data_IF_271854416794
#
_entry.id   IF_271854416794
#
_cell.length_a   1.000
_cell.length_b   1.000
_cell.length_c   1.000
_cell.angle_alpha   90.00
_cell.angle_beta   90.00
_cell.angle_gamma   90.00
#
_symmetry.space_group_name_H-M   'P 1'
#
loop_
_entity.id
_entity.type
_entity.pdbx_description
1 polymer ?
#
# COMPACT_ATOMS: atom_id res chain seq x y z
N UNK A 1 44.58 -23.73 -27.62
CA UNK A 1 45.70 -23.27 -28.99
C UNK A 1 45.27 -22.51 -30.17
N UNK A 2 46.04 -21.84 -31.04
CA UNK A 2 45.17 -21.12 -31.59
C UNK A 2 45.17 -21.85 -33.00
N UNK A 3 44.06 -21.87 -33.90
CA UNK A 3 43.29 -22.25 -34.92
C UNK A 3 43.42 -21.46 -36.38
N UNK A 4 44.54 -21.89 -37.22
CA UNK A 4 44.43 -20.63 -38.56
C UNK A 4 43.04 -20.82 -39.36
N UNK A 5 42.70 -19.60 -39.35
CA UNK A 5 41.41 -19.08 -40.48
C UNK A 5 42.05 -18.32 -41.44
N UNK A 6 41.59 -18.85 -42.99
CA UNK A 6 42.03 -18.01 -43.70
C UNK A 6 40.85 -17.04 -44.51
N UNK A 7 40.85 -15.51 -44.34
CA UNK A 7 39.70 -14.89 -44.43
C UNK A 7 40.19 -13.58 -45.82
N UNK A 8 39.41 -13.60 -46.43
CA UNK A 8 39.95 -12.60 -47.39
C UNK A 8 39.71 -11.01 -47.36
N UNK A 9 39.97 -9.79 -47.16
CA UNK A 9 40.48 -8.75 -47.61
C UNK A 9 40.34 -7.82 -48.77
N UNK A 10 39.89 -6.87 -48.24
CA UNK A 10 40.10 -5.58 -49.98
C UNK A 10 41.42 -5.36 -49.76
N UNK A 11 42.01 -4.78 -50.61
CA UNK A 11 42.86 -4.04 -50.96
C UNK A 11 43.62 -2.95 -49.76
N UNK A 12 42.34 -2.27 -49.81
CA UNK A 12 41.83 -1.21 -48.88
C UNK A 12 42.00 -1.41 -47.53
N UNK A 13 41.74 -2.26 -46.78
CA UNK A 13 41.73 -3.10 -45.89
C UNK A 13 42.49 -3.83 -45.09
N UNK A 14 43.69 -4.57 -46.04
CA UNK A 14 44.44 -4.76 -45.87
C UNK A 14 45.99 -3.69 -44.85
N UNK A 15 45.41 -2.82 -46.27
CA UNK A 15 46.47 -1.85 -45.69
C UNK A 15 46.04 -1.07 -44.52
N UNK A 16 44.62 -0.20 -44.42
CA UNK A 16 44.59 -0.19 -43.22
C UNK A 16 44.88 -1.41 -41.44
N UNK A 17 44.75 -2.15 -42.52
CA UNK A 17 45.19 -2.84 -41.10
C UNK A 17 46.47 -3.18 -40.94
N UNK A 18 47.13 -3.37 -41.91
CA UNK A 18 48.65 -3.07 -41.59
C UNK A 18 49.33 -1.85 -41.13
N UNK A 19 48.53 -0.66 -41.07
CA UNK A 19 48.87 0.69 -40.73
C UNK A 19 48.06 0.51 -39.29
N UNK A 20 47.34 -0.32 -39.15
CA UNK A 20 46.81 -0.21 -37.06
C UNK A 20 47.50 -1.16 -36.25
N UNK A 21 48.03 -2.10 -37.28
CA UNK A 21 48.99 -2.62 -36.06
C UNK A 21 50.37 -2.29 -35.91
N UNK A 22 51.04 -1.29 -36.90
CA UNK A 22 52.15 -1.06 -36.66
C UNK A 22 51.95 0.35 -36.19
N UNK A 23 50.97 1.28 -35.52
CA UNK A 23 50.96 2.40 -34.70
C UNK A 23 50.67 2.05 -33.73
N UNK A 24 50.02 0.39 -33.31
CA UNK A 24 49.74 -0.20 -31.99
C UNK A 24 50.74 -1.41 -31.79
N UNK A 25 51.79 -1.33 -32.24
CA UNK A 25 52.91 -2.16 -32.08
C UNK A 25 52.94 -3.53 -31.65
N UNK A 26 51.09 -4.09 -32.20
CA UNK A 26 51.22 -5.61 -31.97
C UNK A 26 50.73 -6.45 -33.34
N UNK A 27 50.63 -7.55 -33.42
CA UNK A 27 50.64 -8.43 -34.79
C UNK A 27 49.56 -7.94 -35.57
N UNK A 28 49.41 -8.45 -36.63
CA UNK A 28 48.04 -8.09 -37.23
C UNK A 28 47.13 -9.56 -36.68
N UNK A 29 47.60 -10.80 -36.10
CA UNK A 29 46.59 -11.64 -35.99
C UNK A 29 46.33 -11.17 -34.51
N UNK A 30 46.85 -10.58 -33.56
CA UNK A 30 46.62 -10.00 -32.30
C UNK A 30 45.46 -8.68 -32.42
N UNK A 31 45.94 -8.48 -32.99
CA UNK A 31 44.78 -7.35 -33.55
C UNK A 31 43.23 -7.30 -33.68
N UNK A 32 43.27 -8.68 -35.10
CA UNK A 32 42.11 -8.94 -35.02
C UNK A 32 41.45 -9.76 -34.49
N UNK A 33 42.23 -10.79 -33.45
CA UNK A 33 41.70 -11.51 -32.16
C UNK A 33 40.68 -10.45 -31.27
N UNK A 34 41.55 -9.20 -30.86
CA UNK A 34 41.03 -8.61 -29.48
C UNK A 34 40.41 -7.44 -30.81
N UNK A 35 40.51 -7.37 -32.04
CA UNK A 35 39.11 -6.82 -32.70
C UNK A 35 37.87 -7.89 -32.79
N UNK A 36 37.69 -9.17 -33.14
CA UNK A 36 36.89 -10.16 -33.03
C UNK A 36 36.28 -10.36 -31.49
N UNK A 37 37.19 -10.70 -30.45
CA UNK A 37 36.55 -10.71 -29.09
C UNK A 37 35.94 -9.98 -28.59
N UNK A 38 36.29 -8.45 -29.10
CA UNK A 38 35.79 -7.20 -28.93
C UNK A 38 34.35 -7.14 -29.45
N UNK A 39 34.27 -7.11 -31.02
CA UNK A 39 33.06 -7.32 -31.81
C UNK A 39 32.02 -8.17 -30.84
N UNK A 40 32.50 -9.35 -30.63
CA UNK A 40 31.80 -10.61 -30.50
C UNK A 40 31.04 -10.35 -28.86
N UNK A 41 32.01 -9.35 -27.98
CA UNK A 41 31.53 -9.40 -26.73
C UNK A 41 30.50 -7.89 -26.78
N UNK A 42 30.27 -7.07 -27.72
CA UNK A 42 29.86 -5.69 -27.76
C UNK A 42 28.55 -6.24 -28.13
N UNK A 43 28.30 -7.10 -28.80
CA UNK A 43 27.17 -7.60 -28.70
C UNK A 43 26.29 -8.58 -27.56
N UNK A 44 26.79 -9.04 -26.81
CA UNK A 44 26.86 -9.11 -25.56
C UNK A 44 26.51 -8.01 -24.67
N UNK A 45 27.30 -6.78 -24.80
CA UNK A 45 27.19 -5.85 -24.18
C UNK A 45 25.85 -4.85 -24.28
N UNK A 46 25.38 -5.06 -25.68
CA UNK A 46 24.07 -4.46 -25.97
C UNK A 46 22.95 -5.03 -25.27
N UNK A 47 22.72 -6.40 -25.34
CA UNK A 47 22.10 -7.53 -24.63
C UNK A 47 22.07 -7.09 -23.07
N UNK A 48 23.20 -6.89 -22.69
CA UNK A 48 23.47 -6.52 -21.25
C UNK A 48 22.86 -5.11 -21.05
N UNK A 49 23.01 -4.14 -21.79
CA UNK A 49 22.50 -2.68 -21.38
C UNK A 49 21.09 -2.46 -21.35
N UNK A 50 20.57 -3.19 -22.66
CA UNK A 50 19.00 -3.62 -22.17
C UNK A 50 18.11 -4.29 -21.37
N UNK A 51 19.32 -4.91 -20.54
CA UNK A 51 18.32 -6.01 -19.68
C UNK A 51 18.38 -4.48 -18.42
N UNK A 52 19.34 -3.81 -18.15
CA UNK A 52 19.88 -3.34 -17.11
C UNK A 52 18.47 -1.55 -17.82
N UNK A 53 18.41 -1.01 -18.76
CA UNK A 53 17.76 -0.50 -18.96
C UNK A 53 16.23 -0.71 -19.24
N UNK A 54 15.49 -1.98 -19.32
CA UNK A 54 14.25 -2.52 -19.08
C UNK A 54 14.32 -2.43 -17.02
N UNK A 55 15.28 -3.20 -16.34
CA UNK A 55 15.06 -2.58 -15.34
C UNK A 55 15.06 -1.23 -14.31
N UNK A 56 15.73 -0.41 -15.31
CA UNK A 56 15.65 0.95 -14.40
C UNK A 56 14.31 1.43 -15.13
N UNK A 57 13.82 1.44 -15.80
CA UNK A 57 12.14 1.31 -16.70
C UNK A 57 11.18 1.21 -15.54
N UNK A 58 11.51 -0.46 -14.72
CA UNK A 58 10.44 -0.98 -14.02
C UNK A 58 10.70 -0.30 -12.94
N UNK A 59 12.46 0.22 -12.09
CA UNK A 59 12.39 1.30 -10.71
C UNK A 59 11.88 2.39 -11.08
N UNK A 60 11.79 3.11 -11.86
CA UNK A 60 11.04 4.38 -12.28
C UNK A 60 9.55 4.48 -12.23
N UNK A 61 8.74 2.79 -12.73
CA UNK A 61 7.38 2.85 -12.46
C UNK A 61 7.11 2.78 -11.04
N UNK A 62 7.65 1.85 -10.43
CA UNK A 62 7.92 1.79 -9.44
C UNK A 62 7.05 3.12 -7.98
N UNK A 63 8.21 4.06 -8.47
CA UNK A 63 9.31 5.06 -7.98
C UNK A 63 7.31 5.82 -8.19
N UNK A 64 7.29 5.54 -9.56
CA UNK A 64 5.95 6.45 -10.01
C UNK A 64 4.55 5.70 -9.38
N UNK A 65 4.46 4.71 -9.10
CA UNK A 65 3.41 4.23 -7.85
C UNK A 65 3.32 4.69 -6.62
N UNK A 66 4.77 4.35 -6.18
CA UNK A 66 4.86 5.05 -4.88
C UNK A 66 4.84 6.75 -4.96
N UNK A 67 4.96 7.15 -5.63
CA UNK A 67 4.54 8.84 -5.58
C UNK A 67 3.17 8.98 -5.42
N UNK A 68 2.57 8.22 -6.47
CA UNK A 68 0.51 8.43 -6.45
C UNK A 68 0.19 7.59 -4.69
N UNK A 69 0.80 6.34 -4.65
CA UNK A 69 0.39 6.24 -3.11
C UNK A 69 0.58 7.12 -1.50
N UNK A 70 1.59 7.64 -2.38
CA UNK A 70 1.90 8.69 -0.83
C UNK A 70 1.20 10.02 -1.57
N UNK A 71 1.09 10.58 -2.91
CA UNK A 71 -0.65 11.60 -2.52
C UNK A 71 -1.62 11.37 -1.70
N UNK A 72 -1.56 10.14 -2.32
CA UNK A 72 -3.11 8.79 -1.38
C UNK A 72 -3.10 9.62 -0.08
N UNK A 73 -2.05 8.78 0.88
CA UNK A 73 -1.50 9.47 1.89
C UNK A 73 -1.77 10.80 2.56
N UNK A 74 -1.28 11.61 1.74
CA UNK A 74 -1.44 12.74 1.86
C UNK A 74 -2.90 13.48 1.96
N UNK A 75 -3.35 13.20 0.89
CA UNK A 75 -4.95 13.01 1.14
C UNK A 75 -6.14 12.73 2.49
N UNK A 76 -5.46 11.97 2.24
CA UNK A 76 -5.91 11.12 4.23
C UNK A 76 -5.67 11.62 5.43
N UNK A 77 -4.38 12.24 5.61
CA UNK A 77 -3.81 12.70 6.10
C UNK A 77 -4.70 14.47 6.33
N UNK A 78 -4.39 15.03 5.42
CA UNK A 78 -5.18 16.39 5.39
C UNK A 78 -6.67 15.90 5.68
N UNK A 79 -7.42 15.45 5.21
CA UNK A 79 -9.08 14.69 5.79
C UNK A 79 -9.33 14.27 6.85
N UNK A 80 -8.36 13.85 7.74
CA UNK A 80 -8.09 13.85 8.71
C UNK A 80 -7.50 15.02 9.53
N UNK A 81 -7.01 15.67 8.99
CA UNK A 81 -6.49 16.55 10.36
C UNK A 81 -8.06 17.80 10.36
N UNK A 82 -8.35 17.95 8.94
CA UNK A 82 -9.50 18.50 8.73
C UNK A 82 -10.64 18.29 9.86
N UNK A 83 -10.98 16.93 9.87
CA UNK A 83 -11.99 16.17 10.56
C UNK A 83 -11.62 16.60 12.24
N UNK A 84 -10.76 16.14 12.47
CA UNK A 84 -9.92 16.27 13.90
C UNK A 84 -9.95 17.84 14.44
N UNK A 85 -9.97 18.52 13.58
CA UNK A 85 -10.04 20.41 14.34
C UNK A 85 -11.77 20.59 14.10
N UNK A 86 -12.44 19.77 13.31
CA UNK A 86 -13.59 20.31 13.32
C UNK A 86 -14.20 19.88 14.65
N UNK A 87 -14.26 18.96 15.00
CA UNK A 87 -14.71 17.50 16.45
C UNK A 87 -14.35 18.08 17.11
N UNK A 88 -12.88 18.26 17.51
CA UNK A 88 -12.00 18.80 19.09
C UNK A 88 -12.45 19.87 19.68
N UNK A 89 -12.74 19.63 20.51
CA UNK A 89 -13.34 20.67 21.23
C UNK A 89 -12.12 21.33 22.15
N UNK A 90 -12.24 22.66 21.86
CA UNK A 90 -11.07 23.44 22.84
C UNK A 90 -11.12 23.19 23.54
N UNK A 91 -9.89 22.73 24.83
CA UNK A 91 -9.83 22.57 26.02
C UNK A 91 -9.25 23.63 26.73
N UNK A 92 -9.33 24.05 27.98
CA UNK A 92 -9.06 25.37 28.69
C UNK A 92 -7.49 24.88 28.76
N UNK A 93 -6.55 25.66 29.37
CA UNK A 93 -5.17 25.58 29.41
C UNK A 93 -4.35 24.46 30.78
N UNK A 94 -5.37 24.18 31.59
CA UNK A 94 -5.32 23.16 32.62
C UNK A 94 -5.35 21.67 31.87
N UNK A 95 -6.57 21.53 32.04
CA UNK A 95 -7.11 20.72 30.86
C UNK A 95 -6.55 19.85 29.37
N UNK A 96 -6.08 21.18 29.13
CA UNK A 96 -4.46 20.76 28.11
C UNK A 96 -3.56 19.84 28.23
N UNK A 97 -2.84 20.43 29.65
CA UNK A 97 -1.74 19.62 30.21
C UNK A 97 -1.87 18.43 30.27
N UNK A 98 -3.43 17.86 31.27
CA UNK A 98 -3.58 16.76 31.45
C UNK A 98 -3.84 15.88 30.14
N UNK A 99 -4.63 16.55 29.27
CA UNK A 99 -4.95 15.52 27.84
C UNK A 99 -3.49 15.22 27.24
N UNK A 100 -2.27 16.35 27.23
CA UNK A 100 -1.52 15.80 26.53
C UNK A 100 -0.84 14.86 27.50
N UNK A 101 -0.37 14.52 28.52
CA UNK A 101 -0.02 13.72 29.65
C UNK A 101 -0.77 12.19 28.72
N UNK A 102 -1.89 12.03 29.10
CA UNK A 102 -3.05 10.99 28.87
C UNK A 102 -2.70 10.64 27.42
N UNK A 103 -2.51 11.68 26.27
CA UNK A 103 -2.17 11.44 25.04
C UNK A 103 -0.92 10.96 25.19
N UNK A 104 0.17 11.01 25.21
CA UNK A 104 1.43 11.13 24.84
C UNK A 104 1.31 9.16 25.61
N UNK A 105 0.93 8.73 26.82
CA UNK A 105 0.80 7.68 27.45
C UNK A 105 -0.07 6.16 26.08
N UNK A 106 -1.07 7.45 25.90
CA UNK A 106 -2.37 6.22 24.32
C UNK A 106 -1.29 6.28 23.25
N UNK A 107 -0.40 7.46 23.02
CA UNK A 107 0.26 7.03 21.48
C UNK A 107 1.44 5.96 21.90
N UNK A 108 2.34 6.00 22.90
CA UNK A 108 3.24 4.88 23.27
C UNK A 108 2.44 3.38 23.11
N UNK A 109 1.51 3.43 23.62
CA UNK A 109 0.34 1.87 23.43
C UNK A 109 0.37 1.78 22.26
N UNK A 110 -0.05 2.74 21.39
CA UNK A 110 -0.66 2.69 20.08
C UNK A 110 1.09 2.33 19.02
N UNK A 111 1.98 2.91 19.65
CA UNK A 111 2.88 2.74 19.02
C UNK A 111 3.61 1.36 18.92
N UNK A 112 3.54 1.13 19.87
CA UNK A 112 4.05 -0.37 20.35
C UNK A 112 2.78 -1.82 20.18
N UNK A 113 1.63 -1.11 19.65
CA UNK A 113 0.48 -1.90 18.72
C UNK A 113 1.14 -2.14 17.25
N UNK A 114 1.07 -0.95 16.82
CA UNK A 114 1.88 -0.63 15.22
C UNK A 114 3.22 -1.27 15.36
N UNK A 115 4.20 -1.16 16.19
CA UNK A 115 5.61 -2.30 15.98
C UNK A 115 5.52 -3.47 15.96
N UNK A 116 4.44 -3.84 17.10
CA UNK A 116 3.94 -5.42 16.47
C UNK A 116 3.23 -6.07 15.61
N UNK A 117 2.42 -4.80 14.71
CA UNK A 117 2.00 -5.55 13.73
C UNK A 117 2.66 -5.57 12.51
N UNK A 118 3.93 -4.17 12.57
CA UNK A 118 4.75 -4.16 11.62
C UNK A 118 5.77 -6.00 11.33
N UNK A 119 6.22 -5.97 12.32
CA UNK A 119 6.85 -7.53 12.80
C UNK A 119 6.19 -8.58 12.58
N UNK A 120 4.88 -8.58 11.92
CA UNK A 120 4.18 -9.41 12.04
C UNK A 120 3.97 -9.66 10.05
N UNK A 121 4.38 -8.69 9.45
CA UNK A 121 4.18 -8.16 8.22
C UNK A 121 2.43 -8.17 7.64
N UNK A 122 2.12 -8.24 8.49
CA UNK A 122 -0.02 -8.31 8.08
C UNK A 122 -0.80 -6.82 8.02
N UNK A 123 -0.82 -6.27 6.69
CA UNK A 123 -1.43 -4.77 7.01
C UNK A 123 -2.92 -4.91 7.35
N UNK A 124 -2.72 -3.87 8.62
CA UNK A 124 -4.22 -3.56 9.15
C UNK A 124 -5.17 -3.34 8.39
N UNK A 125 -5.35 -2.69 7.57
CA UNK A 125 -5.87 -2.08 6.30
C UNK A 125 -6.62 -3.17 5.49
N UNK A 126 -5.81 -3.89 5.25
CA UNK A 126 -6.17 -5.06 4.13
C UNK A 126 -6.62 -6.12 4.98
N UNK A 127 -6.61 -6.26 5.84
CA UNK A 127 -7.34 -7.04 6.63
C UNK A 127 -8.74 -6.73 6.97
N UNK A 128 -8.63 -5.20 7.14
CA UNK A 128 -10.37 -4.71 7.55
C UNK A 128 -11.11 -4.91 6.19
N UNK A 129 -10.39 -4.51 5.04
CA UNK A 129 -10.93 -4.54 3.70
C UNK A 129 -11.37 -5.99 2.94
N UNK A 130 -10.13 -7.17 3.86
CA UNK A 130 -10.92 -8.20 3.46
C UNK A 130 -12.00 -9.16 4.30
N UNK A 131 -12.03 -8.83 5.28
CA UNK A 131 -12.74 -8.58 6.83
C UNK A 131 -14.24 -8.14 6.05
N UNK A 132 -14.53 -6.94 5.26
CA UNK A 132 -15.92 -6.31 4.53
C UNK A 132 -16.31 -6.82 3.43
N UNK A 133 -15.54 -7.43 2.61
CA UNK A 133 -15.67 -7.97 1.55
C UNK A 133 -15.93 -9.47 1.77
N UNK A 134 -15.73 -10.24 2.90
CA UNK A 134 -16.32 -11.56 3.21
C UNK A 134 -17.35 -11.47 3.97
N UNK A 135 -17.69 -10.07 4.61
CA UNK A 135 -19.01 -10.05 5.08
C UNK A 135 -20.13 -9.56 3.74
N UNK A 136 -19.96 -8.46 2.86
CA UNK A 136 -20.59 -8.11 1.92
C UNK A 136 -21.25 -9.49 0.90
N UNK A 137 -19.82 -10.60 0.59
CA UNK A 137 -19.67 -11.59 0.83
C UNK A 137 -21.01 -12.50 1.22
N UNK A 138 -20.84 -12.94 2.50
CA UNK A 138 -22.05 -13.34 3.19
C UNK A 138 -23.57 -13.07 2.88
N UNK A 139 -23.31 -11.49 2.81
CA UNK A 139 -24.94 -11.17 2.82
C UNK A 139 -25.57 -10.89 1.14
N UNK A 140 -25.27 -10.95 0.17
CA UNK A 140 -25.14 -11.43 -1.01
C UNK A 140 -25.80 -12.88 -0.89
N UNK A 141 -24.99 -13.82 -0.32
CA UNK A 141 -25.48 -15.33 -0.54
C UNK A 141 -26.72 -15.84 0.62
N UNK A 142 -26.84 -14.55 1.54
CA UNK A 142 -28.06 -14.86 2.76
C UNK A 142 -29.62 -14.10 1.53
N UNK A 143 -28.89 -13.33 0.45
CA UNK A 143 -30.20 -12.49 0.10
C UNK A 143 -30.57 -13.71 -1.51
N UNK A 144 -29.51 -14.52 -2.24
CA UNK A 144 -29.98 -15.52 -3.01
C UNK A 144 -30.81 -16.73 -2.56
N UNK A 145 -30.06 -16.80 -1.05
CA UNK A 145 -30.67 -18.05 -0.29
C UNK A 145 -32.30 -17.98 -0.04
N UNK A 146 -32.46 -16.82 0.38
CA UNK A 146 -33.92 -15.67 0.88
C UNK A 146 -34.62 -15.51 -0.55
N UNK A 147 -34.02 -15.28 -1.57
CA UNK A 147 -34.55 -15.32 -3.12
C UNK A 147 -35.02 -16.97 -3.16
N UNK A 148 -34.10 -17.76 -3.24
CA UNK A 148 -34.97 -19.15 -3.77
C UNK A 148 -35.85 -19.31 -2.97
N UNK A 149 -35.82 -19.22 -1.55
CA UNK A 149 -36.96 -19.52 -0.64
C UNK A 149 -38.20 -19.12 -0.99
N UNK A 150 -38.01 -17.53 -1.04
CA UNK A 150 -39.46 -17.18 -1.90
C UNK A 150 -40.03 -17.11 -3.04
N UNK A 151 -38.86 -17.74 -3.84
CA UNK A 151 -39.49 -18.69 -5.24
C UNK A 151 -40.11 -20.17 -5.02
N UNK A 152 -40.11 -20.33 -3.58
CA UNK A 152 -40.88 -21.92 -3.50
C UNK A 152 -41.90 -21.52 -3.03
N UNK A 153 -42.23 -20.41 -1.55
CA UNK A 153 -43.16 -19.95 -1.35
C UNK A 153 -44.38 -19.07 -2.07
N UNK A 154 -43.87 -19.43 -3.35
CA UNK A 154 -44.80 -18.73 -4.27
C UNK A 154 -46.14 -20.07 -4.25
N UNK A 155 -46.25 -20.87 -3.62
CA UNK A 155 -47.73 -21.43 -3.97
C UNK A 155 -48.83 -20.81 -2.79
N UNK A 156 -50.26 -20.52 -2.94
CA UNK A 156 -51.12 -20.41 -2.38
C UNK A 156 -50.89 -18.97 -1.08
N UNK A 157 -51.37 -17.96 -1.06
CA UNK A 157 -52.29 -17.07 -0.82
C UNK A 157 -52.74 -15.71 -1.06
N UNK A 158 -54.06 -15.53 -1.66
CA UNK A 158 -55.00 -14.69 -1.92
C UNK A 158 -54.66 -13.33 -1.28
N UNK A 159 -54.75 -12.17 -1.81
CA UNK A 159 -54.58 -10.69 -1.14
C UNK A 159 -56.02 -10.75 -0.37
N UNK A 160 -56.04 -10.05 1.10
CA UNK A 160 -57.78 -9.70 1.49
C UNK A 160 -57.14 -7.93 2.16
N UNK A 161 -57.49 -7.18 2.12
CA UNK A 161 -57.90 -6.13 2.35
C UNK A 161 -57.01 -5.29 3.39
N UNK A 162 -57.04 -4.18 3.71
CA UNK A 162 -57.18 -2.71 4.16
C UNK A 162 -55.89 -2.22 5.33
N UNK A 163 -56.26 -0.68 5.24
CA UNK A 163 -55.82 0.02 6.28
C UNK A 163 -54.63 0.06 7.21
N UNK A 164 -53.78 1.15 7.96
CA UNK A 164 -54.02 2.38 7.78
C UNK A 164 -52.69 3.26 8.05
N UNK A 165 -52.45 4.21 7.64
CA UNK A 165 -52.08 5.22 9.06
C UNK A 165 -50.18 5.65 9.08
N UNK A 166 -49.82 6.69 8.94
CA UNK A 166 -48.69 7.58 9.10
C UNK A 166 -47.70 7.37 9.67
N UNK A 167 -46.47 7.84 9.05
CA UNK A 167 -45.30 8.30 9.42
C UNK A 167 -44.98 9.47 8.94
N UNK A 168 -45.18 10.43 9.82
CA UNK A 168 -44.47 11.88 9.58
C UNK A 168 -42.86 11.80 10.14
N UNK A 169 -41.93 12.96 9.46
CA UNK A 169 -40.87 12.93 9.77
C UNK A 169 -40.14 12.84 10.61
N UNK A 170 -38.85 12.34 10.91
CA UNK A 170 -37.65 12.61 11.73
C UNK A 170 -36.20 11.96 11.56
N UNK A 171 -35.79 13.03 10.73
CA UNK A 171 -34.32 13.27 10.75
C UNK A 171 -33.90 12.60 11.80
N UNK A 172 -32.86 11.60 12.30
CA UNK A 172 -31.67 11.44 12.50
C UNK A 172 -30.50 11.46 11.97
N UNK A 173 -29.12 12.14 11.98
CA UNK A 173 -28.11 11.83 11.89
C UNK A 173 -27.45 10.80 12.93
N UNK A 174 -27.65 10.03 12.40
CA UNK A 174 -27.22 8.56 13.52
C UNK A 174 -25.93 8.34 12.75
N UNK A 175 -25.07 8.94 13.69
CA UNK A 175 -23.09 8.69 13.21
C UNK A 175 -23.09 7.65 15.00
N UNK A 176 -23.77 7.07 14.86
CA UNK A 176 -22.86 6.42 16.62
C UNK A 176 -22.68 4.96 16.06
N UNK A 177 -21.59 4.61 15.62
CA UNK A 177 -20.94 3.49 15.96
C UNK A 177 -21.06 2.95 17.02
N UNK A 178 -21.76 1.77 17.79
CA UNK A 178 -21.88 1.52 18.70
C UNK A 178 -21.71 -0.30 18.33
N UNK A 179 -20.35 -0.63 18.74
CA UNK A 179 -20.13 -1.93 19.58
C UNK A 179 -19.22 -2.15 19.88
N UNK A 180 -18.74 -2.10 20.89
CA UNK A 180 -17.58 -2.74 21.89
C UNK A 180 -16.50 -1.81 22.57
N UNK A 181 -17.02 -0.62 23.39
CA UNK A 181 -16.55 -0.25 24.07
C UNK A 181 -16.40 -0.20 25.61
N UNK A 182 -16.23 -1.23 26.38
CA UNK A 182 -16.81 -1.78 27.70
C UNK A 182 -16.53 -0.58 28.43
N UNK A 183 -17.51 0.24 29.19
CA UNK A 183 -17.58 1.38 30.50
C UNK A 183 -17.84 0.76 31.72
N UNK A 184 -17.78 -0.37 31.86
CA UNK A 184 -17.18 -1.26 33.10
C UNK A 184 -16.08 -1.29 34.01
N UNK A 185 -15.24 -0.25 34.35
CA UNK A 185 -14.07 -0.11 35.04
C UNK A 185 -13.69 1.14 35.22
N UNK A 186 -14.41 1.56 35.99
CA UNK A 186 -13.77 2.86 37.12
C UNK A 186 -14.70 2.69 38.09
N UNK A 187 -14.03 3.01 39.63
CA UNK A 187 -14.81 2.62 40.58
C UNK A 187 -15.03 4.31 41.14
N UNK A 188 -16.29 4.48 41.70
CA UNK A 188 -16.57 5.75 42.52
C UNK A 188 -15.31 5.86 43.36
N UNK A 189 -14.41 7.15 43.43
CA UNK A 189 -13.65 7.66 44.29
C UNK A 189 -14.71 8.97 44.47
N UNK A 190 -15.69 8.61 45.58
CA UNK A 190 -16.22 9.55 46.60
C UNK A 190 -15.71 8.96 47.77
N UNK A 191 -15.41 10.03 48.75
CA UNK A 191 -15.06 10.57 49.98
C UNK A 191 -12.84 10.35 49.99
N UNK A 192 -12.42 11.39 50.09
CA UNK A 192 -11.35 11.87 50.89
C UNK A 192 -12.20 12.62 51.76
N UNK A 193 -12.10 12.02 53.28
CA UNK A 193 -12.05 13.00 54.63
C UNK A 193 -10.76 14.00 54.55
N UNK A 194 -11.32 15.27 54.62
CA UNK A 194 -9.98 16.40 55.15
C UNK A 194 -9.94 15.97 56.82
N UNK A 195 -8.74 15.63 56.73
CA UNK A 195 -8.48 15.84 58.68
C UNK A 195 -6.77 15.67 57.92
N UNK A 196 -6.39 17.36 58.83
CA UNK A 196 -5.66 17.87 59.58
C UNK A 196 -5.14 19.49 59.52
N UNK A 197 -5.86 20.27 60.11
CA UNK A 197 -5.28 21.24 60.97
C UNK A 197 -5.92 21.92 61.75
N UNK A 198 -6.14 21.58 63.30
CA UNK A 198 -4.97 22.17 64.07
C UNK A 198 -4.40 21.12 65.89
#
# INVERSE_FOLDING_TARGET
>A
MKSRTGVHLSESMSTRLTAAATRTGVTKSELIEAALDSFLESDNAAEHFAIVAGRLTELNDQIGRLGADLKMVNEAVALHARFHLAVTPSLSAAEQHMATVVGSERFDEFAAQVGRRVERGTSLLRETMNRRLVTNKNRWASHLAASADRRTNCRSSEPDRRLSDTVDGGSEPNAAVREGGSIRTFPDRTNIPLQREI
#
